data_IF_882398364816
#
_entry.id   IF_882398364816
#
_cell.length_a   1.000
_cell.length_b   1.000
_cell.length_c   1.000
_cell.angle_alpha   90.00
_cell.angle_beta   90.00
_cell.angle_gamma   90.00
#
_symmetry.space_group_name_H-M   'P 1'
#
loop_
_entity.id
_entity.type
_entity.pdbx_description
1 polymer ?
#
# COMPACT_ATOMS: atom_id res chain seq x y z
N UNK A 1 -7.80 -3.70 1.94
CA UNK A 1 -8.92 -3.69 2.78
C UNK A 1 -9.14 -2.58 3.85
N UNK A 2 -10.33 -2.00 4.06
CA UNK A 2 -10.25 -0.81 4.98
C UNK A 2 -9.88 -1.79 6.34
N UNK A 3 -9.07 -0.84 6.94
CA UNK A 3 -8.64 -0.72 7.79
C UNK A 3 -9.43 0.34 9.07
N UNK A 4 -10.92 -0.01 9.41
CA UNK A 4 -11.55 0.56 10.32
C UNK A 4 -11.27 -0.83 11.86
N UNK A 5 -10.36 -0.24 12.34
CA UNK A 5 -10.16 -1.07 13.63
C UNK A 5 -10.76 -0.72 14.66
N UNK A 6 -11.85 -1.37 15.29
CA UNK A 6 -12.65 -0.81 16.07
C UNK A 6 -12.10 -1.95 17.73
N UNK A 7 -10.95 -1.16 18.13
CA UNK A 7 -10.07 -1.05 19.43
C UNK A 7 -9.00 -2.18 18.88
N UNK A 8 -7.46 -1.91 19.52
CA UNK A 8 -7.34 -0.31 20.63
C UNK A 8 -6.89 0.49 20.30
N UNK A 9 -7.17 1.65 20.86
CA UNK A 9 -6.65 3.05 20.89
C UNK A 9 -6.63 3.27 19.21
N UNK A 10 -7.69 3.59 18.96
CA UNK A 10 -8.98 5.02 18.24
C UNK A 10 -7.93 5.68 17.29
N UNK A 11 -6.47 5.11 16.72
CA UNK A 11 -5.87 5.67 15.81
C UNK A 11 -5.59 4.93 14.47
N UNK A 12 -5.63 5.24 13.16
CA UNK A 12 -5.57 4.79 11.82
C UNK A 12 -4.27 3.74 12.29
N UNK A 13 -4.76 2.76 11.51
CA UNK A 13 -3.51 1.24 11.83
C UNK A 13 -2.77 1.13 10.70
N UNK A 14 -2.50 2.24 9.73
CA UNK A 14 -1.75 2.14 8.65
C UNK A 14 -0.78 1.91 9.25
N UNK A 15 0.50 2.48 9.87
CA UNK A 15 1.74 1.51 10.22
C UNK A 15 2.15 0.37 10.74
N UNK A 16 0.78 0.24 11.92
CA UNK A 16 0.84 -1.68 12.15
C UNK A 16 1.15 -2.13 10.98
N UNK A 17 -0.26 -1.77 10.00
CA UNK A 17 -0.78 -2.98 9.25
C UNK A 17 0.25 -2.89 7.36
N UNK A 18 0.65 -1.77 7.30
CA UNK A 18 1.05 -1.55 5.87
C UNK A 18 2.95 -1.78 6.16
N UNK A 19 3.83 -0.92 7.16
CA UNK A 19 5.05 -0.82 7.74
C UNK A 19 5.26 -1.93 7.79
N UNK A 20 6.81 -3.05 7.01
CA UNK A 20 7.84 -4.04 7.79
C UNK A 20 7.82 -4.10 9.10
N UNK A 21 8.01 -5.41 9.50
CA UNK A 21 8.45 -5.73 11.08
C UNK A 21 10.11 -5.55 11.01
N UNK A 22 10.48 -5.02 10.83
CA UNK A 22 11.82 -4.10 10.32
C UNK A 22 12.61 -4.81 12.06
N UNK A 23 11.97 -5.07 12.87
CA UNK A 23 12.78 -5.34 14.25
C UNK A 23 13.51 -6.72 14.03
N UNK A 24 12.70 -7.75 13.03
CA UNK A 24 12.97 -8.67 12.83
C UNK A 24 14.05 -9.13 11.74
N UNK A 25 14.33 -7.93 11.26
CA UNK A 25 15.14 -7.93 9.89
C UNK A 25 16.55 -8.32 10.56
N UNK A 26 17.51 -9.37 10.42
CA UNK A 26 18.70 -10.19 10.49
C UNK A 26 19.49 -10.64 9.69
N UNK A 27 20.62 -10.29 10.17
CA UNK A 27 22.26 -11.07 9.32
C UNK A 27 22.57 -11.81 10.14
N UNK A 28 23.11 -12.72 10.39
CA UNK A 28 23.82 -13.59 10.96
C UNK A 28 23.26 -13.26 12.53
N UNK A 29 22.11 -13.55 13.17
CA UNK A 29 22.07 -13.51 14.14
C UNK A 29 21.23 -12.11 14.60
N UNK A 30 22.16 -10.76 13.99
CA UNK A 30 21.97 -9.97 14.72
C UNK A 30 21.19 -8.95 13.74
N UNK A 31 20.51 -7.90 14.44
CA UNK A 31 19.33 -7.26 13.98
C UNK A 31 20.18 -6.00 12.80
N UNK A 32 19.83 -5.58 11.88
CA UNK A 32 19.95 -4.47 11.57
C UNK A 32 19.47 -3.15 11.22
N UNK A 33 18.53 -2.91 12.10
CA UNK A 33 18.19 -1.77 12.66
C UNK A 33 17.56 -1.49 14.12
N UNK A 34 17.68 -0.53 14.30
CA UNK A 34 17.31 -0.39 15.60
C UNK A 34 15.56 -0.24 15.46
N UNK A 35 14.86 -0.55 16.64
CA UNK A 35 13.13 -0.38 16.48
C UNK A 35 12.58 -0.32 17.93
N UNK A 36 11.43 0.62 17.85
CA UNK A 36 11.11 0.96 16.89
C UNK A 36 11.83 2.51 16.58
N UNK A 37 11.61 3.30 15.86
CA UNK A 37 12.19 4.52 15.31
C UNK A 37 11.66 4.97 13.89
N UNK A 38 11.80 6.37 14.30
CA UNK A 38 10.83 7.08 13.52
C UNK A 38 11.84 7.69 12.33
N UNK A 39 12.11 6.62 11.43
CA UNK A 39 13.15 7.03 10.39
C UNK A 39 12.56 6.07 8.85
N UNK A 40 12.96 5.73 8.21
CA UNK A 40 12.98 4.91 7.01
C UNK A 40 12.49 3.27 7.58
N UNK A 41 12.55 3.10 8.83
CA UNK A 41 11.97 1.54 9.24
C UNK A 41 10.61 1.99 9.52
N UNK A 42 10.02 2.87 9.54
CA UNK A 42 8.91 3.41 9.40
C UNK A 42 7.65 3.39 11.15
N UNK A 43 8.13 3.43 12.19
CA UNK A 43 8.12 3.30 13.21
C UNK A 43 8.05 1.89 13.66
N UNK A 44 6.50 1.65 14.13
CA UNK A 44 6.49 0.09 14.77
C UNK A 44 5.21 -0.75 13.81
N UNK A 45 5.68 -1.30 12.76
CA UNK A 45 4.72 -1.96 11.97
C UNK A 45 5.11 -3.36 12.42
N UNK A 46 4.11 -4.14 11.72
CA UNK A 46 3.75 -5.85 11.78
C UNK A 46 4.18 -6.49 10.67
N UNK A 47 3.60 -5.65 9.26
CA UNK A 47 3.95 -6.36 8.16
C UNK A 47 2.74 -6.92 8.09
N UNK A 48 1.57 -6.31 8.13
CA UNK A 48 0.02 -7.43 7.93
C UNK A 48 0.28 -7.28 6.69
N UNK A 49 -0.01 -6.29 6.03
CA UNK A 49 0.01 -6.40 4.84
C UNK A 49 1.30 -5.70 3.77
N UNK A 50 1.17 -6.78 2.35
CA UNK A 50 2.62 -5.98 1.73
C UNK A 50 1.71 -5.63 0.59
N UNK A 51 2.86 -4.61 -0.40
CA UNK A 51 1.96 -4.72 -1.72
C UNK A 51 2.50 -6.18 -2.40
N UNK A 52 1.94 -6.50 -3.57
CA UNK A 52 1.94 -7.37 -4.54
C UNK A 52 3.00 -6.91 -5.34
N UNK A 53 3.98 -7.69 -5.57
CA UNK A 53 5.11 -7.73 -6.98
C UNK A 53 4.54 -7.14 -8.26
N UNK A 54 3.54 -6.90 -8.73
CA UNK A 54 2.72 -5.80 -9.27
C UNK A 54 3.05 -4.37 -9.23
N UNK A 55 2.47 -4.61 -8.11
CA UNK A 55 2.19 -2.72 -7.51
C UNK A 55 3.71 -2.31 -7.34
N UNK A 56 4.31 -3.31 -6.36
CA UNK A 56 5.76 -3.21 -5.77
C UNK A 56 6.92 -2.61 -7.17
N UNK A 57 7.08 -3.07 -8.27
CA UNK A 57 7.52 -3.24 -9.15
C UNK A 57 7.48 -3.07 -10.62
N UNK A 58 6.37 -3.89 -11.18
CA UNK A 58 5.74 -4.38 -12.43
C UNK A 58 5.47 -2.96 -13.06
N UNK A 59 4.15 -2.64 -12.21
CA UNK A 59 3.47 -1.41 -12.75
C UNK A 59 3.59 -0.34 -12.94
N UNK A 60 5.11 0.04 -12.27
CA UNK A 60 5.70 1.34 -12.84
C UNK A 60 6.54 1.47 -14.61
N UNK A 61 6.84 0.45 -14.92
CA UNK A 61 7.38 0.23 -16.74
C UNK A 61 8.16 0.85 -16.39
N UNK A 62 8.26 1.52 -17.55
CA UNK A 62 9.52 2.46 -17.98
C UNK A 62 9.88 3.57 -16.92
N UNK A 63 8.46 4.19 -16.34
CA UNK A 63 8.50 5.19 -15.25
C UNK A 63 9.30 4.71 -14.20
N UNK A 64 9.34 3.42 -13.45
CA UNK A 64 9.95 3.01 -12.87
C UNK A 64 11.39 4.06 -11.64
N UNK A 65 11.91 5.05 -12.62
CA UNK A 65 12.84 5.44 -11.94
C UNK A 65 12.94 6.74 -12.03
N UNK A 66 11.64 7.62 -12.93
CA UNK A 66 11.31 8.85 -12.94
C UNK A 66 9.70 9.24 -12.61
N UNK A 67 9.27 8.28 -12.26
CA UNK A 67 7.96 8.94 -11.32
C UNK A 67 8.30 8.95 -9.90
N UNK A 68 7.92 10.65 -9.44
CA UNK A 68 8.52 10.64 -8.16
C UNK A 68 7.14 9.75 -7.34
N UNK A 69 6.30 9.35 -7.36
CA UNK A 69 5.44 8.28 -6.61
C UNK A 69 5.97 7.30 -6.65
N UNK A 70 6.81 6.73 -6.86
CA UNK A 70 7.85 5.57 -6.83
C UNK A 70 9.66 6.15 -6.08
N UNK A 71 9.84 7.06 -6.28
CA UNK A 71 10.94 7.83 -5.87
C UNK A 71 10.78 7.22 -4.02
N UNK A 72 12.27 6.57 -3.50
CA UNK A 72 12.23 6.34 -2.21
C UNK A 72 12.26 6.71 -1.05
N UNK A 73 11.05 8.45 -1.18
CA UNK A 73 11.03 9.32 -0.13
C UNK A 73 9.31 8.74 -0.51
N UNK A 74 8.53 8.48 -1.38
CA UNK A 74 7.21 7.89 -1.18
C UNK A 74 7.00 6.47 -0.91
N UNK A 75 7.53 5.85 -1.94
CA UNK A 75 8.33 4.17 -1.59
C UNK A 75 9.20 3.80 -1.36
N UNK A 76 9.57 3.38 0.05
CA UNK A 76 10.55 3.00 1.01
C UNK A 76 10.67 2.19 0.15
N UNK A 77 12.00 1.90 -0.69
CA UNK A 77 12.92 0.49 -1.03
C UNK A 77 14.51 0.33 -0.39
N UNK A 78 15.05 1.49 -0.44
CA UNK A 78 16.43 1.48 0.04
C UNK A 78 16.31 1.98 1.84
N UNK A 79 17.01 1.29 2.82
CA UNK A 79 16.94 1.93 4.06
C UNK A 79 18.48 1.78 4.16
N UNK A 80 18.92 2.75 5.00
CA UNK A 80 19.96 2.70 6.04
C UNK A 80 20.15 2.06 6.69
N UNK A 81 21.50 0.68 7.50
CA UNK A 81 21.17 -0.11 8.85
C UNK A 81 21.91 0.89 9.73
N UNK A 82 20.90 1.02 10.90
CA UNK A 82 20.83 1.99 11.40
C UNK A 82 21.10 1.43 13.21
N UNK A 83 21.48 -0.08 13.01
CA UNK A 83 22.15 -0.47 14.47
C UNK A 83 23.18 -0.56 14.33
N UNK A 84 24.39 0.11 14.78
CA UNK A 84 25.59 -0.38 15.42
C UNK A 84 26.32 -1.55 15.79
N UNK A 85 25.58 -2.13 15.77
CA UNK A 85 25.85 -3.70 16.20
C UNK A 85 26.04 -4.66 14.81
N UNK A 86 25.07 -4.16 13.96
CA UNK A 86 24.88 -4.98 12.99
C UNK A 86 26.53 -4.62 12.02
N UNK A 87 27.05 -6.01 11.64
CA UNK A 87 27.92 -6.06 10.32
C UNK A 87 27.82 -4.99 9.03
N UNK A 88 26.64 -4.20 9.00
CA UNK A 88 26.37 -3.61 7.63
C UNK A 88 25.86 -2.31 8.21
N UNK A 89 26.20 -1.89 9.56
CA UNK A 89 25.90 -0.63 10.02
C UNK A 89 26.45 0.51 8.78
N UNK A 90 25.42 1.66 8.55
CA UNK A 90 26.40 2.56 7.81
C UNK A 90 26.07 2.25 6.13
N UNK A 91 25.90 1.06 6.15
CA UNK A 91 25.76 1.08 4.69
C UNK A 91 24.01 1.21 4.16
N UNK A 92 23.43 1.09 3.22
CA UNK A 92 22.08 1.01 2.61
C UNK A 92 21.56 -0.12 2.23
N UNK A 93 20.27 -0.80 2.37
CA UNK A 93 20.33 -1.95 1.70
C UNK A 93 18.68 -1.75 1.35
N UNK A 94 18.53 -2.39 0.48
CA UNK A 94 17.27 -2.96 -1.06
C UNK A 94 16.68 -3.56 -0.85
N UNK A 95 15.65 -3.74 -0.66
CA UNK A 95 14.34 -4.28 -0.40
C UNK A 95 14.00 -5.07 -2.11
N UNK A 96 14.81 -5.11 -2.56
CA UNK A 96 14.54 -5.78 -4.32
C UNK A 96 15.91 -6.95 -4.15
N UNK A 97 17.10 -6.65 -3.30
CA UNK A 97 18.20 -7.31 -3.14
C UNK A 97 18.72 -7.37 -1.58
N UNK A 98 17.70 -7.99 -1.11
CA UNK A 98 17.67 -7.92 0.71
C UNK A 98 19.34 -9.07 0.61
N UNK A 99 20.26 -8.69 1.70
CA UNK A 99 21.23 -8.77 2.17
C UNK A 99 21.43 -10.50 2.79
N UNK A 100 22.38 -11.28 2.27
CA UNK A 100 22.99 -12.28 2.09
C UNK A 100 23.24 -12.56 3.55
N UNK A 101 22.46 -13.44 3.59
CA UNK A 101 22.20 -14.77 5.44
C UNK A 101 21.05 -13.64 6.00
N UNK A 102 20.01 -12.98 5.21
CA UNK A 102 18.91 -12.67 5.83
C UNK A 102 18.06 -13.64 6.01
N UNK A 103 17.75 -14.41 5.03
CA UNK A 103 16.51 -15.47 5.01
C UNK A 103 15.32 -14.91 4.32
N UNK A 104 15.00 -13.46 4.17
CA UNK A 104 14.14 -13.10 3.60
C UNK A 104 13.89 -13.51 1.97
N UNK A 105 12.76 -14.03 2.26
CA UNK A 105 12.06 -14.44 0.88
C UNK A 105 10.76 -13.73 0.66
N UNK A 106 10.35 -13.74 -0.48
CA UNK A 106 8.92 -12.78 -0.88
C UNK A 106 8.01 -14.15 -1.15
N UNK A 107 6.84 -14.09 -0.29
CA UNK A 107 6.41 -12.82 0.66
C UNK A 107 6.39 -13.20 1.85
N UNK A 108 7.31 -11.68 2.49
CA UNK A 108 7.92 -11.59 3.68
C UNK A 108 7.19 -10.79 4.60
N UNK A 109 6.96 -10.26 5.85
CA UNK A 109 6.35 -9.71 6.91
C UNK A 109 7.92 -8.67 7.47
N UNK A 110 8.82 -8.73 7.30
CA UNK A 110 9.90 -8.45 7.66
C UNK A 110 10.63 -7.27 6.80
N UNK A 111 10.57 -7.51 5.58
CA UNK A 111 11.59 -6.77 4.77
C UNK A 111 10.86 -7.07 3.43
N UNK A 112 9.96 -5.77 3.10
CA UNK A 112 9.73 -5.73 1.59
C UNK A 112 9.23 -3.80 1.27
N UNK A 113 9.20 -3.27 0.38
CA UNK A 113 8.69 -2.01 0.05
C UNK A 113 7.38 -1.45 0.46
N UNK A 114 7.62 -0.38 1.51
CA UNK A 114 6.09 0.03 1.50
C UNK A 114 6.14 1.85 1.66
N UNK A 115 4.72 2.01 1.26
CA UNK A 115 4.49 3.33 1.06
C UNK A 115 4.65 4.23 2.26
N UNK A 116 5.44 5.27 2.06
CA UNK A 116 5.47 6.22 2.87
C UNK A 116 4.39 6.88 3.96
N UNK A 117 3.12 7.03 3.24
CA UNK A 117 2.17 7.48 3.35
C UNK A 117 1.23 6.35 4.74
N UNK A 118 2.22 5.36 4.83
CA UNK A 118 1.40 4.68 6.22
C UNK A 118 2.22 5.40 7.14
N UNK A 119 2.64 6.07 7.49
CA UNK A 119 3.50 6.03 8.85
C UNK A 119 4.21 7.69 8.40
N UNK A 120 4.74 8.42 9.68
CA UNK A 120 4.94 9.97 10.00
C UNK A 120 6.20 9.25 10.41
N UNK A 121 7.16 9.54 8.96
CA UNK A 121 8.74 9.15 8.98
C UNK A 121 9.18 10.59 9.49
N UNK A 122 9.95 10.61 11.15
CA UNK A 122 10.86 11.98 11.16
C UNK A 122 9.83 12.84 12.03
N UNK A 123 8.65 12.74 12.09
CA UNK A 123 7.18 13.73 12.33
C UNK A 123 5.95 13.33 13.30
N UNK A 124 6.53 11.63 13.96
CA UNK A 124 5.71 11.48 14.92
C UNK A 124 5.48 12.40 15.55
N UNK A 125 4.46 12.35 16.75
CA UNK A 125 4.17 13.38 18.15
C UNK A 125 5.26 13.41 18.90
N UNK A 126 5.75 14.58 19.65
CA UNK A 126 6.97 14.56 20.63
C UNK A 126 6.60 13.99 21.47
N UNK A 127 5.18 13.78 22.36
CA UNK A 127 5.21 12.55 23.21
C UNK A 127 5.37 10.64 23.43
N UNK A 128 5.65 10.69 21.57
CA UNK A 128 5.96 9.13 21.36
C UNK A 128 7.83 9.20 21.46
N UNK A 129 8.17 9.95 21.10
CA UNK A 129 9.59 10.03 21.39
C UNK A 129 10.04 9.48 22.75
N UNK A 130 11.19 8.36 22.91
CA UNK A 130 11.51 8.04 24.29
C UNK A 130 12.06 9.18 24.74
N UNK A 131 13.24 9.81 23.97
CA UNK A 131 14.04 10.79 24.03
C UNK A 131 13.92 12.28 23.60
N UNK A 132 12.51 12.74 23.97
CA UNK A 132 12.49 14.12 23.28
C UNK A 132 13.04 15.15 23.24
N UNK A 133 13.87 15.89 22.25
CA UNK A 133 15.18 16.97 22.00
C UNK A 133 16.61 16.14 22.48
N UNK A 134 16.83 14.91 22.17
CA UNK A 134 18.11 14.68 22.36
C UNK A 134 18.76 14.90 21.00
N UNK A 135 19.94 14.97 21.40
CA UNK A 135 21.19 15.32 19.96
C UNK A 135 21.72 14.22 19.09
N UNK A 136 21.44 12.99 20.32
CA UNK A 136 22.35 11.57 19.52
C UNK A 136 21.77 11.23 18.14
N UNK A 137 22.86 10.72 17.36
CA UNK A 137 21.72 11.25 16.12
C UNK A 137 20.66 9.15 16.28
N UNK A 138 21.29 8.43 17.14
CA UNK A 138 20.66 7.02 16.59
C UNK A 138 19.27 7.33 17.57
N UNK A 139 19.31 7.91 19.14
CA UNK A 139 18.35 7.88 20.06
C UNK A 139 17.43 9.44 19.71
N UNK A 140 17.73 10.06 18.82
CA UNK A 140 16.86 10.96 18.78
C UNK A 140 15.50 10.75 17.95
N UNK A 141 15.36 9.43 17.59
CA UNK A 141 14.20 9.13 16.48
C UNK A 141 13.71 7.68 17.42
N UNK A 142 14.02 7.47 18.50
CA UNK A 142 13.66 6.01 18.87
C UNK A 142 11.99 6.46 20.03
N UNK A 143 11.53 5.26 19.16
CA UNK A 143 10.16 5.79 19.97
C UNK A 143 9.71 4.63 20.86
N UNK A 144 8.67 5.11 21.97
CA UNK A 144 7.76 4.43 22.31
C UNK A 144 7.22 2.73 21.92
N UNK A 145 6.77 1.85 23.04
CA UNK A 145 6.43 0.95 22.94
C UNK A 145 4.82 0.96 22.04
N UNK A 146 4.28 2.39 22.19
CA UNK A 146 2.42 2.56 21.65
C UNK A 146 2.81 3.52 20.43
N UNK A 147 3.96 3.83 20.07
CA UNK A 147 3.82 4.74 18.91
C UNK A 147 3.88 3.53 17.24
N UNK A 148 2.68 3.01 17.47
CA UNK A 148 2.15 2.10 16.34
C UNK A 148 0.90 2.46 15.43
N UNK A 149 0.61 3.50 15.70
CA UNK A 149 -0.74 4.02 14.55
C UNK A 149 -0.01 5.36 13.74
N UNK A 150 -0.58 5.92 12.19
CA UNK A 150 -0.18 6.53 11.72
C UNK A 150 -0.89 8.21 12.69
N UNK A 151 -0.06 9.32 12.15
CA UNK A 151 -0.55 10.70 12.97
C UNK A 151 -0.54 11.49 11.80
N UNK A 152 -1.11 11.05 10.33
CA UNK A 152 -0.71 11.93 9.46
C UNK A 152 -2.75 11.54 8.61
N UNK A 153 -3.20 13.15 8.44
CA UNK A 153 -3.85 13.15 8.11
C UNK A 153 -4.57 12.06 6.57
N UNK A 154 -5.74 12.07 7.28
CA UNK A 154 -6.17 10.72 5.94
C UNK A 154 -7.23 11.07 4.77
N UNK A 155 -6.44 10.84 3.78
CA UNK A 155 -7.40 11.35 2.30
C UNK A 155 -8.83 10.69 2.64
N UNK A 156 -9.77 10.99 2.53
CA UNK A 156 -11.18 10.03 2.19
C UNK A 156 -11.67 10.94 0.29
N UNK A 157 -11.00 12.18 -0.27
CA UNK A 157 -11.04 11.81 -1.46
C UNK A 157 -10.21 13.22 -1.72
N UNK A 158 -9.97 13.18 -3.11
CA UNK A 158 -8.67 14.12 -3.34
C UNK A 158 -8.82 14.46 -4.77
N UNK A 159 -8.85 15.52 -5.31
CA UNK A 159 -9.08 16.03 -6.89
C UNK A 159 -8.02 15.02 -7.97
N UNK A 160 -7.08 13.55 -7.67
CA UNK A 160 -6.91 12.98 -8.33
C UNK A 160 -7.47 11.75 -9.30
N UNK A 161 -8.25 11.61 -7.97
CA UNK A 161 -9.47 10.54 -8.10
C UNK A 161 -10.23 11.14 -9.15
N UNK A 162 -10.65 12.43 -8.48
CA UNK A 162 -11.98 12.74 -9.42
C UNK A 162 -11.17 12.74 -11.18
N UNK A 163 -9.99 13.27 -11.41
CA UNK A 163 -9.48 12.94 -12.73
C UNK A 163 -9.79 11.60 -13.48
N UNK A 164 -9.55 10.57 -12.72
CA UNK A 164 -9.58 8.97 -12.58
C UNK A 164 -10.95 8.74 -12.90
N UNK A 165 -11.65 8.79 -12.19
CA UNK A 165 -13.23 8.73 -12.50
C UNK A 165 -13.91 9.03 -13.44
N UNK A 166 -13.19 10.47 -13.67
CA UNK A 166 -13.89 11.38 -15.07
C UNK A 166 -12.98 10.17 -16.05
N UNK A 167 -11.91 9.95 -16.10
CA UNK A 167 -11.44 9.57 -17.43
C UNK A 167 -11.92 8.02 -17.35
N UNK A 168 -12.57 7.29 -16.12
CA UNK A 168 -13.40 5.83 -16.83
C UNK A 168 -14.26 6.37 -17.43
N UNK A 169 -15.25 7.68 -16.89
CA UNK A 169 -16.92 8.13 -17.30
C UNK A 169 -16.47 8.11 -18.95
N UNK A 170 -15.11 9.10 -19.46
CA UNK A 170 -14.82 9.16 -20.62
C UNK A 170 -14.67 8.14 -21.34
N UNK A 171 -14.04 7.15 -21.41
CA UNK A 171 -13.75 5.79 -21.97
C UNK A 171 -15.11 5.01 -21.83
N UNK A 172 -15.68 5.31 -21.03
CA UNK A 172 -17.37 4.88 -21.29
C UNK A 172 -18.30 5.15 -22.57
N UNK A 173 -17.84 6.52 -22.22
CA UNK A 173 -18.61 7.22 -23.71
C UNK A 173 -17.46 7.20 -25.21
N UNK A 174 -16.88 6.48 -25.33
CA UNK A 174 -15.74 6.09 -26.11
C UNK A 174 -14.85 7.57 -26.49
N UNK A 175 -14.67 8.13 -25.81
CA UNK A 175 -14.42 9.92 -25.82
C UNK A 175 -12.25 9.29 -25.30
N UNK A 176 -11.66 8.89 -26.24
CA UNK A 176 -10.51 8.02 -25.21
C UNK A 176 -9.24 9.50 -25.07
N UNK A 177 -9.60 10.24 -26.06
CA UNK A 177 -8.58 11.92 -25.98
C UNK A 177 -9.24 12.52 -24.77
N UNK A 178 -9.67 12.55 -24.77
CA UNK A 178 -10.60 13.34 -23.07
C UNK A 178 -10.11 12.28 -22.15
N UNK A 179 -10.69 10.97 -21.87
CA UNK A 179 -9.84 10.17 -20.85
C UNK A 179 -8.16 10.76 -20.41
N UNK A 180 -7.27 10.53 -22.07
CA UNK A 180 -6.00 10.36 -21.98
C UNK A 180 -5.42 11.76 -20.91
N UNK A 181 -6.37 12.75 -21.53
CA UNK A 181 -6.48 14.22 -20.90
C UNK A 181 -6.13 14.14 -19.51
N UNK A 182 -7.28 13.48 -19.13
CA UNK A 182 -7.49 13.97 -17.24
C UNK A 182 -6.43 12.40 -16.93
N UNK A 183 -5.90 11.59 -17.54
CA UNK A 183 -4.78 10.75 -17.05
C UNK A 183 -3.57 11.37 -16.72
N UNK A 184 -3.63 12.23 -18.14
CA UNK A 184 -1.97 13.11 -17.86
C UNK A 184 -1.84 14.10 -17.06
N UNK A 185 -2.92 14.76 -16.59
CA UNK A 185 -3.01 15.68 -15.73
C UNK A 185 -2.32 15.28 -14.39
N UNK A 186 -2.68 13.96 -14.06
CA UNK A 186 -2.07 13.06 -12.89
C UNK A 186 -0.78 12.70 -12.97
N UNK A 187 -0.51 12.23 -14.14
CA UNK A 187 0.91 11.76 -14.69
C UNK A 187 1.97 12.89 -15.07
N UNK A 188 1.47 14.20 -15.54
CA UNK A 188 2.30 14.83 -15.54
C UNK A 188 2.88 15.52 -14.26
N UNK A 189 2.39 15.57 -13.23
CA UNK A 189 1.91 15.97 -11.58
C UNK A 189 3.35 15.41 -11.01
N UNK A 190 2.93 14.11 -11.27
CA UNK A 190 3.97 12.99 -11.12
C UNK A 190 5.25 12.63 -11.70
N UNK A 191 5.91 13.81 -12.86
CA UNK A 191 6.54 13.49 -13.56
C UNK A 191 6.86 12.08 -14.51
N UNK A 192 5.68 11.53 -14.65
CA UNK A 192 5.54 10.33 -15.15
C UNK A 192 5.50 10.43 -17.15
N UNK A 193 5.89 9.45 -17.32
CA UNK A 193 5.16 9.78 -19.75
C UNK A 193 4.41 9.95 -19.68
N UNK A 194 3.62 10.90 -20.06
CA UNK A 194 2.28 10.70 -20.97
C UNK A 194 1.61 9.55 -21.33
N UNK A 195 0.22 9.13 -20.95
CA UNK A 195 -0.43 8.34 -21.79
C UNK A 195 -0.99 8.79 -23.22
N UNK A 196 -0.73 8.01 -24.09
CA UNK A 196 -1.00 8.12 -26.03
C UNK A 196 -2.97 7.65 -25.58
N UNK A 197 -4.18 8.47 -26.45
CA UNK A 197 -5.32 8.30 -26.03
C UNK A 197 -5.74 6.44 -26.16
N UNK A 198 -4.88 6.21 -27.57
CA UNK A 198 -5.29 4.28 -27.88
C UNK A 198 -4.54 3.78 -26.92
N UNK A 199 -3.64 4.01 -25.88
CA UNK A 199 -3.99 3.28 -24.91
C UNK A 199 -4.64 3.02 -23.55
N UNK A 200 -5.37 4.32 -23.61
CA UNK A 200 -6.15 4.17 -22.49
C UNK A 200 -7.14 3.27 -22.79
N UNK A 201 -7.45 1.90 -21.70
CA UNK A 201 -7.81 0.83 -21.40
C UNK A 201 -8.22 0.92 -20.11
N UNK A 202 -9.73 0.15 -19.58
CA UNK A 202 -10.28 0.12 -18.40
C UNK A 202 -8.71 -0.36 -17.52
N UNK A 203 -8.01 -1.25 -17.68
CA UNK A 203 -6.91 -1.64 -16.71
C UNK A 203 -5.77 -0.42 -17.31
N UNK A 204 -5.63 0.35 -17.81
CA UNK A 204 -4.64 0.98 -17.70
C UNK A 204 -4.72 2.01 -16.52
N UNK A 205 -6.30 2.71 -16.84
CA UNK A 205 -7.05 3.28 -15.63
C UNK A 205 -6.35 2.94 -13.80
N UNK A 206 -7.06 1.70 -14.11
CA UNK A 206 -6.93 0.61 -12.65
C UNK A 206 -5.56 0.48 -12.31
N UNK A 207 -4.64 0.47 -13.20
CA UNK A 207 -3.14 0.58 -12.83
C UNK A 207 -2.64 2.01 -12.16
N UNK A 208 -3.10 3.40 -13.07
CA UNK A 208 -3.32 4.75 -13.00
C UNK A 208 -3.65 4.84 -11.27
N UNK A 209 -4.72 4.21 -11.11
CA UNK A 209 -5.23 4.42 -9.49
C UNK A 209 -4.34 3.57 -8.55
N UNK A 210 -3.44 2.73 -9.12
CA UNK A 210 -3.22 1.85 -8.15
C UNK A 210 -1.78 2.87 -8.03
N UNK A 211 -1.21 3.01 -8.93
CA UNK A 211 0.45 3.66 -8.51
C UNK A 211 -0.28 5.49 -7.86
N UNK A 212 -1.22 6.02 -8.50
CA UNK A 212 -1.73 7.15 -7.43
C UNK A 212 -2.09 6.87 -6.08
N UNK A 213 -3.04 6.00 -5.66
CA UNK A 213 -3.90 5.90 -4.52
C UNK A 213 -3.50 4.95 -3.65
N UNK A 214 -1.90 4.67 -4.03
CA UNK A 214 -1.51 3.11 -2.93
C UNK A 214 -1.64 3.58 -1.63
N UNK A 215 -2.37 2.34 -1.15
CA UNK A 215 -3.22 2.31 0.70
C UNK A 215 -3.82 3.23 0.65
N UNK A 216 -4.21 3.94 -0.22
CA UNK A 216 -5.43 5.43 0.12
C UNK A 216 -7.03 4.66 -0.39
N UNK A 217 -6.70 3.82 -1.78
CA UNK A 217 -8.08 3.63 -2.50
C UNK A 217 -8.57 2.09 -1.86
N UNK A 218 -10.04 2.28 -1.64
CA UNK A 218 -10.90 1.20 -1.39
C UNK A 218 -11.06 0.53 -2.27
N UNK A 219 -9.37 -0.11 -2.96
CA UNK A 219 -9.60 -0.64 -4.25
C UNK A 219 -10.20 -2.06 -4.78
N UNK A 220 -10.86 -2.85 -3.42
CA UNK A 220 -11.54 -4.26 -3.65
C UNK A 220 -13.03 -3.35 -3.85
N UNK A 221 -13.50 -2.07 -3.68
CA UNK A 221 -15.12 -1.97 -3.97
C UNK A 221 -14.66 -1.17 -5.41
N UNK A 222 -13.37 -0.41 -6.27
CA UNK A 222 -13.42 -0.26 -7.06
C UNK A 222 -13.54 -1.30 -8.09
N UNK A 223 -12.82 -2.38 -7.94
CA UNK A 223 -12.67 -4.06 -8.45
C UNK A 223 -13.98 -4.57 -8.56
N UNK A 224 -14.66 -4.95 -7.53
CA UNK A 224 -15.84 -5.27 -7.72
C UNK A 224 -17.11 -4.14 -8.64
N UNK A 225 -16.89 -3.39 -8.06
CA UNK A 225 -18.09 -2.77 -9.09
C UNK A 225 -17.69 -2.62 -10.46
N UNK A 226 -16.47 -2.71 -11.01
CA UNK A 226 -16.19 -3.07 -12.22
C UNK A 226 -15.92 -4.70 -13.20
N UNK A 227 -16.43 -5.18 -11.70
CA UNK A 227 -16.38 -7.44 -11.83
C UNK A 227 -14.91 -8.03 -12.02
N UNK A 228 -14.01 -6.92 -11.78
CA UNK A 228 -12.66 -7.21 -12.40
C UNK A 228 -11.75 -7.56 -10.73
N UNK A 229 -12.61 -8.17 -9.82
CA UNK A 229 -11.87 -8.14 -8.82
C UNK A 229 -10.74 -9.69 -8.44
N UNK A 230 -11.83 -10.27 -9.13
CA UNK A 230 -11.26 -12.08 -9.89
C UNK A 230 -10.34 -12.10 -10.47
N UNK A 231 -10.28 -11.79 -11.75
CA UNK A 231 -9.10 -11.29 -12.65
C UNK A 231 -8.10 -10.57 -12.05
N UNK A 232 -8.47 -9.54 -11.24
CA UNK A 232 -7.03 -8.65 -10.57
C UNK A 232 -6.08 -9.23 -9.60
N UNK A 233 -6.82 -10.11 -8.98
CA UNK A 233 -6.45 -11.08 -7.98
C UNK A 233 -5.92 -12.25 -8.39
N UNK A 234 -6.19 -13.01 -9.41
CA UNK A 234 -6.00 -13.96 -10.05
C UNK A 234 -4.59 -13.43 -10.61
N UNK A 235 -4.59 -12.66 -11.48
CA UNK A 235 -3.32 -12.17 -12.15
C UNK A 235 -1.81 -11.65 -11.16
N UNK A 236 -2.33 -11.14 -10.45
CA UNK A 236 -1.54 -10.02 -9.63
C UNK A 236 -0.76 -10.66 -8.03
N UNK A 237 -2.24 -11.82 -7.65
CA UNK A 237 -1.58 -12.23 -6.59
C UNK A 237 -1.46 -13.77 -6.02
N UNK A 238 -0.29 -14.13 -5.77
CA UNK A 238 -0.26 -15.49 -6.36
C UNK A 238 -0.53 -16.16 -5.35
N UNK A 239 -0.58 -15.64 -3.97
CA UNK A 239 -1.29 -16.27 -2.84
C UNK A 239 -2.61 -16.70 -2.67
N UNK A 240 -3.53 -15.97 -2.74
CA UNK A 240 -5.18 -15.59 -2.89
C UNK A 240 -5.19 -16.11 -4.02
N UNK A 241 -4.63 -15.76 -5.68
CA UNK A 241 -5.14 -16.21 -7.06
C UNK A 241 -6.07 -17.75 -6.62
N UNK A 242 -5.61 -18.50 -6.92
CA UNK A 242 -5.65 -20.10 -6.11
C UNK A 242 -7.11 -20.34 -5.53
N UNK A 243 -7.53 -19.04 -4.62
CA UNK A 243 -8.41 -19.26 -3.90
C UNK A 243 -10.12 -18.29 -4.04
N UNK A 244 -9.50 -17.63 -5.52
CA UNK A 244 -10.15 -17.23 -6.35
C UNK A 244 -11.38 -17.48 -7.14
N UNK A 245 -12.68 -17.15 -6.85
CA UNK A 245 -13.72 -17.42 -7.26
C UNK A 245 -14.93 -16.50 -7.87
N UNK A 246 -14.91 -16.54 -8.85
CA UNK A 246 -15.39 -15.49 -10.22
C UNK A 246 -16.69 -15.32 -9.19
N UNK A 247 -17.70 -15.85 -8.40
CA UNK A 247 -18.74 -15.16 -7.54
C UNK A 247 -17.96 -14.22 -6.71
N UNK A 248 -16.36 -14.21 -5.77
CA UNK A 248 -16.56 -13.34 -4.78
C UNK A 248 -16.27 -11.46 -5.64
N UNK A 249 -16.50 -11.44 -6.83
CA UNK A 249 -16.85 -10.32 -7.79
C UNK A 249 -18.06 -9.62 -7.17
N UNK A 250 -18.82 -10.37 -6.29
CA UNK A 250 -20.23 -9.90 -5.46
C UNK A 250 -20.11 -10.38 -4.21
N UNK A 251 -20.58 -10.34 -3.14
CA UNK A 251 -20.50 -10.21 -1.94
C UNK A 251 -21.85 -11.34 -1.24
N UNK A 252 -21.94 -12.56 -0.75
CA UNK A 252 -23.14 -13.13 -0.32
C UNK A 252 -24.28 -11.98 0.23
N UNK A 253 -24.84 -12.42 0.05
CA UNK A 253 -26.01 -11.56 0.27
C UNK A 253 -26.06 -12.21 2.39
N UNK A 254 -26.33 -11.65 3.53
CA UNK A 254 -26.35 -12.53 4.89
C UNK A 254 -27.49 -13.25 4.69
N UNK A 255 -27.50 -14.52 5.43
CA UNK A 255 -28.91 -15.17 5.41
C UNK A 255 -29.82 -15.42 6.24
N UNK A 256 -29.48 -14.63 7.18
CA UNK A 256 -30.21 -13.70 7.96
C UNK A 256 -31.10 -12.84 7.39
N UNK A 257 -30.56 -11.54 6.19
CA UNK A 257 -31.58 -11.34 5.82
C UNK A 257 -32.59 -11.55 4.61
N UNK A 258 -31.99 -12.88 3.89
CA UNK A 258 -32.96 -13.43 3.00
C UNK A 258 -34.13 -14.16 3.96
N UNK A 259 -34.06 -14.65 4.99
CA UNK A 259 -35.08 -15.10 6.02
C UNK A 259 -35.84 -14.05 6.31
N UNK A 260 -35.22 -13.05 6.53
CA UNK A 260 -36.37 -11.87 7.06
C UNK A 260 -37.27 -11.71 6.42
N UNK A 261 -36.90 -11.54 4.86
CA UNK A 261 -37.66 -10.80 4.13
C UNK A 261 -38.99 -11.81 3.46
N UNK A 262 -40.11 -11.23 4.45
CA UNK A 262 -41.11 -12.25 3.73
C UNK A 262 -41.75 -11.23 2.87
N UNK A 263 -41.97 -10.47 2.55
CA UNK A 263 -42.50 -8.99 1.46
C UNK A 263 -42.27 -9.56 -0.01
N UNK A 264 -40.85 -9.98 0.32
CA UNK A 264 -40.40 -10.22 -1.33
C UNK A 264 -39.50 -11.70 -1.22
N UNK A 265 -38.98 -12.21 -2.20
CA UNK A 265 -38.36 -13.54 -2.33
C UNK A 265 -36.77 -12.75 -2.51
N UNK A 266 -36.30 -12.61 -1.50
CA UNK A 266 -34.92 -12.03 -1.70
C UNK A 266 -33.65 -13.29 -2.18
N UNK A 267 -33.64 -13.53 -3.76
CA UNK A 267 -32.67 -14.13 -4.23
C UNK A 267 -31.21 -13.53 -3.79
N UNK A 268 -30.56 -15.07 -3.31
CA UNK A 268 -28.86 -14.55 -3.67
C UNK A 268 -28.24 -14.63 -4.56
N UNK A 269 -26.90 -13.91 -4.03
CA UNK A 269 -26.20 -13.83 -5.59
C UNK A 269 -25.51 -15.43 -6.62
N UNK A 270 -25.29 -14.74 -7.61
CA UNK A 270 -25.12 -15.87 -8.49
C UNK A 270 -23.68 -16.49 -7.49
N UNK A 271 -23.60 -18.28 -7.50
CA UNK A 271 -22.92 -18.88 -7.27
C UNK A 271 -22.36 -18.85 -5.37
N UNK A 272 -23.86 -18.63 -5.02
CA UNK A 272 -23.53 -18.68 -3.50
C UNK A 272 -25.13 -19.13 -3.25
N UNK A 273 -24.58 -20.26 -2.28
CA UNK A 273 -26.20 -21.17 -1.68
C UNK A 273 -26.63 -20.75 -0.35
#
# INVERSE_FOLDING_TARGET
GGAVSTAMAGGFQMERVHVPLFRDMRVNGVALFQWPVSDYTGGRGVGFMQPSKYFANEVWGTDFNIDIRNANHNFIRTIPVTNPLSPLYGQTVSTEAPPAGSGVTFPSRVFYPYQAKATTIQDHPTALYVNPGSSDPIKKYELKASAGVTYADQYMFRLAETYLLRAEAYLGLGKTSEAATDINAVRNRAHATPVLAANVTIDYILDERMREMGVEEKRMLTLMRLGKLYDRVVKYNPFYGTKMEQRFNLWAIPAGEIQKNTGAVLEQNPGYN
#
